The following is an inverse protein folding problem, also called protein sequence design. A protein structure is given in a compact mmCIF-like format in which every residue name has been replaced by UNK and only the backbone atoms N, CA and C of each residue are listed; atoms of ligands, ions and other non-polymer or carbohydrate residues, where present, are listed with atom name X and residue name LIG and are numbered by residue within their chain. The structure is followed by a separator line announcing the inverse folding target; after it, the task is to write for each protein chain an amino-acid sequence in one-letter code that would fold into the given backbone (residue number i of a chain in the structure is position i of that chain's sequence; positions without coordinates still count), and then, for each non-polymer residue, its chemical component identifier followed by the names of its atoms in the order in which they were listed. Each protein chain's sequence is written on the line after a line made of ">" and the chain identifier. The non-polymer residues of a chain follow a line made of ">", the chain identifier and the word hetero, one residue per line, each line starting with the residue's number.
data_IF_002430266747
#
_entry.id   IF_002430266747
#
_cell.length_a   1.000
_cell.length_b   1.000
_cell.length_c   1.000
_cell.angle_alpha   90.00
_cell.angle_beta   90.00
_cell.angle_gamma   90.00
#
_symmetry.space_group_name_H-M   'P 1'
#
loop_
_entity.id
_entity.type
_entity.pdbx_description
1 polymer ?
#
# COMPACT_ATOMS: atom_id res chain seq x y z
N UNK A 1 16.68 -1.77 -8.35
CA UNK A 1 15.51 -2.33 -8.03
C UNK A 1 15.38 -3.64 -9.09
N UNK A 2 15.78 -3.37 -10.10
CA UNK A 2 16.19 -4.46 -11.05
C UNK A 2 17.02 -5.39 -11.12
N UNK A 3 18.35 -5.09 -10.42
CA UNK A 3 19.20 -6.15 -10.03
C UNK A 3 19.00 -6.82 -8.41
N UNK A 4 18.35 -6.02 -7.69
CA UNK A 4 17.80 -6.50 -6.37
C UNK A 4 16.71 -7.98 -6.68
N UNK A 5 16.02 -7.27 -7.23
CA UNK A 5 14.83 -8.58 -8.29
C UNK A 5 14.96 -9.83 -8.87
N UNK A 6 16.10 -9.99 -9.93
CA UNK A 6 17.22 -10.63 -10.44
C UNK A 6 17.61 -11.36 -9.30
N UNK A 7 18.59 -10.86 -8.22
CA UNK A 7 18.89 -11.57 -7.45
C UNK A 7 18.13 -12.28 -6.64
N UNK A 8 16.98 -12.10 -6.06
CA UNK A 8 16.20 -12.55 -5.39
C UNK A 8 14.91 -13.46 -6.84
N UNK A 9 15.18 -13.50 -8.14
CA UNK A 9 14.16 -14.38 -8.43
C UNK A 9 13.15 -13.54 -9.23
N UNK A 10 12.73 -12.76 -8.22
CA UNK A 10 11.49 -12.10 -9.15
C UNK A 10 11.44 -11.12 -9.75
N UNK A 11 10.64 -11.59 -10.74
CA UNK A 11 10.34 -11.34 -12.42
C UNK A 11 9.35 -9.59 -12.35
N UNK A 12 9.60 -8.57 -12.81
CA UNK A 12 9.46 -7.62 -12.68
C UNK A 12 8.86 -7.37 -14.23
N UNK A 13 7.21 -6.89 -13.92
CA UNK A 13 6.18 -6.61 -15.17
C UNK A 13 6.04 -4.74 -14.45
N UNK A 14 6.28 -4.06 -15.56
CA UNK A 14 6.08 -2.50 -15.51
C UNK A 14 5.28 -2.48 -16.26
N UNK A 15 3.81 -1.77 -15.90
CA UNK A 15 2.43 -0.93 -16.76
C UNK A 15 3.47 0.36 -18.07
N UNK A 16 3.56 0.65 -18.90
CA UNK A 16 3.10 1.44 -20.09
C UNK A 16 2.77 2.47 -19.50
N UNK A 17 3.52 3.77 -19.90
CA UNK A 17 2.41 5.45 -18.93
C UNK A 17 0.87 5.11 -19.78
N UNK A 18 1.12 4.31 -21.16
CA UNK A 18 0.09 4.67 -22.20
C UNK A 18 -0.68 3.45 -21.75
N UNK A 19 -0.63 2.50 -20.94
CA UNK A 19 -1.54 1.17 -20.83
C UNK A 19 -1.37 1.11 -18.38
N UNK A 20 -1.97 1.81 -17.97
CA UNK A 20 -1.70 1.82 -16.85
C UNK A 20 -2.98 0.64 -16.13
N UNK A 21 -3.99 0.25 -17.25
CA UNK A 21 -4.92 -0.70 -16.34
C UNK A 21 -4.68 -1.96 -15.47
N UNK A 22 -3.16 -2.56 -15.43
CA UNK A 22 -2.46 -3.85 -14.79
C UNK A 22 -2.52 -2.91 -13.18
N UNK A 23 -2.51 -1.96 -13.18
CA UNK A 23 -1.88 -1.27 -12.26
C UNK A 23 -3.63 -1.25 -10.78
N UNK A 24 -4.57 -0.89 -11.63
CA UNK A 24 -6.09 -0.72 -11.10
C UNK A 24 -6.16 -1.38 -9.42
N UNK A 25 -5.75 -2.21 -9.24
CA UNK A 25 -5.73 -2.78 -7.76
C UNK A 25 -4.81 -2.33 -7.19
N UNK A 26 -3.77 -2.20 -7.22
CA UNK A 26 -2.74 -1.84 -6.35
C UNK A 26 -2.89 0.14 -6.32
N UNK A 27 -3.50 0.74 -7.75
CA UNK A 27 -4.19 2.40 -7.06
C UNK A 27 -5.12 2.21 -6.08
N UNK A 28 -6.28 1.09 -6.30
CA UNK A 28 -7.09 1.39 -5.18
C UNK A 28 -6.77 0.83 -3.98
N UNK A 29 -6.20 -0.22 -3.66
CA UNK A 29 -5.69 -0.50 -2.53
C UNK A 29 -4.69 0.66 -1.74
N UNK A 30 -4.22 1.25 -2.24
CA UNK A 30 -2.93 2.76 -2.14
C UNK A 30 -4.17 3.91 -1.45
N UNK A 31 -5.21 4.07 -2.27
CA UNK A 31 -5.92 5.03 -1.97
C UNK A 31 -6.84 4.88 -0.58
N UNK A 32 -7.49 3.71 -0.53
CA UNK A 32 -7.84 2.94 0.57
C UNK A 32 -6.58 3.50 2.24
N UNK A 33 -5.53 2.49 1.78
CA UNK A 33 -4.36 2.63 2.99
C UNK A 33 -4.02 4.23 3.18
N UNK A 34 -4.03 4.94 2.23
CA UNK A 34 -3.59 6.46 2.04
C UNK A 34 -4.59 7.15 3.28
N UNK A 35 -6.12 6.80 3.30
CA UNK A 35 -7.17 7.39 3.94
C UNK A 35 -6.60 6.86 5.15
N UNK A 36 -6.99 5.48 5.29
CA UNK A 36 -6.99 5.09 7.57
C UNK A 36 -5.12 5.72 7.49
N UNK A 37 -4.44 5.95 6.99
CA UNK A 37 -3.02 6.39 7.20
C UNK A 37 -3.24 8.33 7.47
N UNK A 38 -3.66 8.55 6.64
CA UNK A 38 -3.76 10.18 6.73
C UNK A 38 -5.12 10.36 8.53
N UNK A 39 -6.31 9.55 8.43
CA UNK A 39 -7.06 9.60 9.62
C UNK A 39 -6.35 9.65 11.20
N UNK A 40 -5.15 8.22 10.77
CA UNK A 40 -4.68 8.47 11.87
C UNK A 40 -3.63 9.12 12.48
N UNK A 41 -2.91 9.85 11.16
CA UNK A 41 -1.62 10.53 11.30
C UNK A 41 -2.78 11.83 11.68
N UNK A 42 -3.19 12.31 11.25
CA UNK A 42 -4.19 13.22 11.75
C UNK A 42 -4.98 13.68 13.08
N UNK A 43 -5.23 12.21 13.67
CA UNK A 43 -5.85 12.15 15.32
C UNK A 43 -4.78 12.30 16.01
N UNK A 44 -3.16 11.48 15.87
CA UNK A 44 -2.06 11.47 16.29
C UNK A 44 -0.80 12.28 16.08
N UNK A 45 -0.96 13.21 15.70
CA UNK A 45 0.31 13.81 14.97
C UNK A 45 1.44 14.21 15.78
N UNK A 46 2.19 14.16 17.00
CA UNK A 46 3.31 13.84 17.90
C UNK A 46 3.14 12.25 17.96
N UNK A 47 2.61 11.24 18.05
CA UNK A 47 2.89 9.68 18.26
C UNK A 47 2.86 9.10 17.32
N UNK A 48 2.60 9.89 15.76
CA UNK A 48 1.85 8.86 14.33
C UNK A 48 2.97 7.52 13.83
N UNK A 49 4.36 7.73 14.27
CA UNK A 49 5.28 6.87 13.60
C UNK A 49 5.41 5.61 14.88
N UNK A 50 4.50 5.63 15.66
CA UNK A 50 3.78 4.39 16.89
C UNK A 50 2.37 4.33 16.41
N UNK A 51 1.91 4.88 16.19
CA UNK A 51 0.58 4.91 15.72
C UNK A 51 0.41 4.17 14.06
N UNK A 52 1.16 4.40 13.04
CA UNK A 52 1.05 4.04 11.91
C UNK A 52 0.99 2.78 11.74
N UNK A 53 2.32 2.15 12.46
CA UNK A 53 2.34 0.58 12.89
C UNK A 53 1.05 -0.50 13.20
N UNK A 54 0.85 -0.05 14.20
CA UNK A 54 -0.92 -0.56 14.37
C UNK A 54 -1.80 -0.44 13.05
N UNK A 55 -2.27 1.17 12.75
CA UNK A 55 -2.67 1.03 11.85
C UNK A 55 -2.86 0.02 10.19
N UNK A 56 -1.37 0.14 10.10
CA UNK A 56 -1.05 -0.82 9.08
C UNK A 56 -1.19 -2.68 9.29
N UNK A 57 -1.26 -2.53 10.69
CA UNK A 57 -1.59 -4.05 11.28
C UNK A 57 -2.77 -4.41 11.37
N UNK A 58 -3.47 -3.84 11.48
CA UNK A 58 -4.94 -3.33 11.87
C UNK A 58 -5.84 -3.83 10.31
N UNK A 59 -5.11 -2.93 9.14
CA UNK A 59 -5.56 -2.82 8.09
C UNK A 59 -5.30 -4.21 7.21
N UNK A 60 -4.45 -5.02 7.55
CA UNK A 60 -3.64 -6.24 7.38
C UNK A 60 -4.64 -7.47 7.76
N UNK A 61 -5.22 -7.33 9.17
CA UNK A 61 -5.37 -8.43 10.05
C UNK A 61 -7.32 -8.40 9.53
N UNK A 62 -8.04 -7.35 9.07
CA UNK A 62 -9.42 -6.75 9.02
C UNK A 62 -9.96 -7.13 7.91
N UNK A 63 -10.85 -8.19 8.17
CA UNK A 63 -11.01 -8.90 6.60
C UNK A 63 -11.91 -8.19 5.64
N UNK A 64 -11.22 -8.13 4.37
CA UNK A 64 -12.01 -7.09 3.46
C UNK A 64 -12.88 -7.94 2.68
N UNK A 65 -14.15 -6.90 2.39
CA UNK A 65 -15.19 -7.59 1.94
C UNK A 65 -15.13 -7.19 0.02
N UNK A 66 -15.46 -8.24 -0.35
CA UNK A 66 -15.49 -8.23 -1.74
C UNK A 66 -16.70 -7.46 -2.38
N UNK A 67 -16.41 -6.53 -2.80
CA UNK A 67 -17.59 -5.59 -2.99
C UNK A 67 -17.82 -5.98 -4.93
#
# INVERSE_FOLDING_TARGET
>A
IIEWAVKNGIYLSTSSNYYPQGNGQAESTNKNLLRIIRRTLDENQRTWHTKLKSALWANKITPKRST
#
